data_IF_594174431559
#
_entry.id   IF_594174431559
#
_cell.length_a   1.000
_cell.length_b   1.000
_cell.length_c   1.000
_cell.angle_alpha   90.00
_cell.angle_beta   90.00
_cell.angle_gamma   90.00
#
_symmetry.space_group_name_H-M   'P 1'
#
loop_
_entity.id
_entity.type
_entity.pdbx_description
1 polymer ?
#
# COMPACT_ATOMS: atom_id res chain seq x y z
N UNK A 1 25.33 -8.48 -9.07
CA UNK A 1 23.39 -8.81 -9.02
C UNK A 1 23.63 -7.99 -10.38
N UNK A 2 23.52 -8.77 -11.36
CA UNK A 2 23.77 -7.85 -12.78
C UNK A 2 21.88 -7.45 -13.03
N UNK A 3 21.39 -6.11 -13.64
CA UNK A 3 20.35 -5.68 -13.66
C UNK A 3 19.32 -6.75 -13.73
N UNK A 4 18.58 -6.88 -12.65
CA UNK A 4 17.17 -7.37 -13.01
C UNK A 4 16.02 -6.84 -14.29
N UNK A 5 15.76 -7.80 -15.19
CA UNK A 5 15.17 -7.31 -16.62
C UNK A 5 13.14 -7.05 -15.53
N UNK A 6 13.28 -5.98 -15.89
CA UNK A 6 11.95 -4.91 -15.77
C UNK A 6 10.88 -5.67 -16.79
N UNK A 7 9.82 -6.02 -16.02
CA UNK A 7 8.50 -6.41 -16.81
C UNK A 7 7.51 -5.27 -16.90
N UNK A 8 7.01 -5.52 -18.34
CA UNK A 8 6.26 -4.70 -18.71
C UNK A 8 4.74 -4.95 -18.47
N UNK A 9 4.09 -4.11 -17.49
CA UNK A 9 2.58 -4.24 -16.78
C UNK A 9 1.23 -4.43 -17.72
N UNK A 10 0.64 -4.92 -18.54
CA UNK A 10 -0.21 -4.39 -19.32
C UNK A 10 -1.43 -4.07 -18.79
N UNK A 11 -2.35 -2.79 -18.88
CA UNK A 11 -3.35 -2.61 -18.60
C UNK A 11 -4.73 -2.88 -18.15
N UNK A 12 -4.54 -4.30 -16.86
CA UNK A 12 -5.88 -5.00 -17.03
C UNK A 12 -5.27 -5.52 -15.33
N UNK A 13 -6.12 -5.87 -14.40
CA UNK A 13 -6.12 -6.20 -13.05
C UNK A 13 -5.35 -7.99 -13.06
N UNK A 14 -5.44 -8.57 -14.41
CA UNK A 14 -5.01 -10.55 -13.95
C UNK A 14 -3.40 -9.86 -14.73
N UNK A 15 -3.18 -9.07 -15.60
CA UNK A 15 -1.59 -8.56 -15.85
C UNK A 15 -0.90 -7.93 -14.52
N UNK A 16 -1.74 -7.08 -13.74
CA UNK A 16 -0.96 -6.77 -12.51
C UNK A 16 -0.63 -7.77 -11.33
N UNK A 17 -1.46 -8.55 -11.15
CA UNK A 17 -1.47 -9.95 -10.59
C UNK A 17 -0.77 -11.00 -10.41
N UNK A 18 -0.73 -10.81 -12.15
CA UNK A 18 0.19 -11.84 -12.78
C UNK A 18 1.75 -12.11 -12.12
N UNK A 19 2.27 -10.20 -12.82
CA UNK A 19 3.23 -9.93 -12.37
C UNK A 19 3.80 -9.81 -10.92
N UNK A 20 2.85 -9.59 -10.21
CA UNK A 20 3.27 -9.59 -8.59
C UNK A 20 3.58 -11.11 -8.27
N UNK A 21 2.83 -12.13 -8.50
CA UNK A 21 2.79 -13.62 -8.24
C UNK A 21 4.11 -13.53 -8.32
N UNK A 22 4.79 -13.40 -10.25
CA UNK A 22 6.19 -13.29 -10.82
C UNK A 22 7.34 -13.16 -9.92
N UNK A 23 7.07 -11.87 -9.81
CA UNK A 23 7.95 -11.03 -8.93
C UNK A 23 8.55 -11.74 -7.64
N UNK A 24 7.11 -11.92 -6.81
CA UNK A 24 7.32 -12.79 -5.47
C UNK A 24 7.86 -14.38 -5.53
N UNK A 25 7.41 -14.87 -6.70
CA UNK A 25 8.04 -16.73 -6.89
C UNK A 25 9.69 -16.12 -7.79
N UNK A 26 10.03 -15.08 -7.94
CA UNK A 26 11.53 -14.65 -8.61
C UNK A 26 11.93 -14.39 -7.47
N UNK A 27 11.75 -14.06 -6.26
CA UNK A 27 12.90 -13.01 -5.26
C UNK A 27 12.73 -11.67 -5.04
N UNK A 28 11.94 -11.16 -5.99
CA UNK A 28 11.96 -9.64 -6.30
C UNK A 28 11.66 -9.53 -8.09
N UNK A 29 11.06 -7.87 -8.07
CA UNK A 29 11.60 -7.56 -9.03
C UNK A 29 11.09 -6.26 -9.77
N UNK A 30 11.30 -5.63 -10.38
CA UNK A 30 10.85 -4.36 -11.51
C UNK A 30 9.43 -4.36 -12.09
N UNK A 31 8.44 -3.59 -11.96
CA UNK A 31 7.56 -3.76 -12.76
C UNK A 31 7.40 -2.61 -13.32
N UNK A 32 7.11 -2.65 -14.23
CA UNK A 32 6.53 -1.05 -15.16
C UNK A 32 5.23 -1.07 -15.53
N UNK A 33 4.38 -0.52 -14.99
CA UNK A 33 2.99 -0.26 -15.09
C UNK A 33 2.75 0.32 -16.50
N UNK A 34 1.74 0.14 -16.99
CA UNK A 34 1.08 1.17 -18.02
C UNK A 34 0.96 2.65 -17.57
N UNK A 35 1.80 3.37 -18.53
CA UNK A 35 1.64 5.14 -18.18
C UNK A 35 0.09 5.31 -18.38
N UNK A 36 -0.75 6.55 -17.71
CA UNK A 36 -1.89 7.02 -17.55
C UNK A 36 -2.95 5.19 -17.62
N UNK A 37 -2.79 4.17 -17.06
CA UNK A 37 -3.41 3.57 -16.20
C UNK A 37 -4.26 3.17 -15.31
N UNK A 38 -5.39 3.11 -14.94
CA UNK A 38 -5.98 2.74 -13.87
C UNK A 38 -6.22 0.98 -13.66
N UNK A 39 -5.15 0.32 -13.43
CA UNK A 39 -5.30 -0.85 -12.62
C UNK A 39 -6.82 -0.95 -11.71
N UNK A 40 -8.37 -1.56 -12.37
CA UNK A 40 -8.86 -1.48 -11.59
C UNK A 40 -9.49 -3.18 -11.21
N UNK A 41 -8.69 -2.89 -9.94
CA UNK A 41 -9.42 -4.71 -9.24
C UNK A 41 -10.84 -5.11 -8.49
N UNK A 42 -11.25 -5.95 -8.91
CA UNK A 42 -12.18 -6.75 -9.19
C UNK A 42 -12.87 -7.57 -8.29
N UNK A 43 -11.67 -8.06 -7.50
CA UNK A 43 -11.47 -9.29 -6.39
C UNK A 43 -10.46 -9.35 -6.11
N UNK A 44 -10.44 -10.16 -4.14
CA UNK A 44 -9.04 -10.22 -3.68
C UNK A 44 -8.62 -11.78 -4.34
N UNK A 45 -7.22 -11.10 -4.07
CA UNK A 45 -6.16 -12.18 -4.68
C UNK A 45 -4.92 -12.94 -3.83
N UNK A 46 -5.57 -12.31 -2.15
CA UNK A 46 -4.95 -12.82 -1.03
C UNK A 46 -5.66 -13.14 -0.22
N UNK A 47 -5.99 -14.04 0.54
CA UNK A 47 -6.78 -14.27 2.12
C UNK A 47 -6.59 -13.30 2.98
N UNK A 48 -5.04 -12.68 3.32
CA UNK A 48 -4.12 -11.86 3.89
C UNK A 48 -4.00 -12.19 5.05
N UNK A 49 -3.25 -11.43 5.59
CA UNK A 49 -3.12 -11.85 7.38
C UNK A 49 -4.08 -11.10 8.22
N UNK A 50 -4.05 -10.83 9.51
CA UNK A 50 -4.98 -10.46 10.65
C UNK A 50 -5.25 -9.05 9.96
N UNK A 51 -5.33 -8.97 8.93
CA UNK A 51 -6.52 -7.09 8.69
C UNK A 51 -7.58 -8.08 7.57
N UNK A 52 -7.56 -9.35 6.27
CA UNK A 52 -8.12 -9.83 5.79
C UNK A 52 -7.48 -9.52 4.77
N UNK A 53 -8.82 -9.74 3.39
CA UNK A 53 -7.87 -9.99 2.18
C UNK A 53 -7.52 -8.32 1.47
N UNK A 54 -6.64 -8.81 0.63
CA UNK A 54 -5.90 -7.74 -0.28
C UNK A 54 -6.39 -7.90 -1.80
N UNK A 55 -6.65 -7.22 -2.78
CA UNK A 55 -6.25 -7.17 -4.11
C UNK A 55 -5.23 -7.51 -4.97
N UNK A 56 -4.14 -6.96 -4.22
CA UNK A 56 -3.17 -7.80 -4.79
C UNK A 56 -2.28 -9.40 -4.20
N UNK A 57 -1.86 -9.96 -4.54
CA UNK A 57 -1.18 -11.26 -3.88
C UNK A 57 -0.34 -10.31 -2.70
N UNK A 58 0.13 -10.61 -1.86
CA UNK A 58 0.70 -10.28 -1.13
C UNK A 58 2.08 -10.05 -1.06
N UNK A 59 3.38 -8.63 -0.93
CA UNK A 59 4.29 -8.53 -1.07
C UNK A 59 4.99 -9.13 -0.45
N UNK A 60 5.76 -10.32 -0.53
CA UNK A 60 6.84 -10.80 0.51
C UNK A 60 8.00 -11.19 -0.47
N UNK A 61 8.66 -10.25 -1.01
CA UNK A 61 9.58 -9.82 -1.69
C UNK A 61 9.69 -8.31 -1.99
N UNK A 62 10.92 -8.30 -2.25
CA UNK A 62 11.31 -6.68 -2.78
C UNK A 62 10.87 -6.49 -4.27
N UNK A 63 9.84 -5.71 -4.60
CA UNK A 63 9.14 -5.34 -5.95
C UNK A 63 8.89 -4.03 -5.72
N UNK A 64 9.61 -3.44 -6.74
CA UNK A 64 9.65 -1.99 -7.38
C UNK A 64 8.39 -1.90 -8.31
N UNK A 65 7.43 -1.05 -8.04
CA UNK A 65 6.46 -0.82 -9.07
C UNK A 65 6.52 0.84 -9.54
N UNK A 66 6.90 1.40 -11.25
CA UNK A 66 7.01 2.38 -11.62
C UNK A 66 5.87 2.42 -12.34
N UNK A 67 5.31 4.07 -12.36
CA UNK A 67 3.87 4.22 -13.04
C UNK A 67 4.40 5.28 -13.73
N UNK A 68 3.26 6.15 -14.13
CA UNK A 68 3.21 7.57 -14.62
C UNK A 68 1.93 8.10 -15.18
N UNK A 69 1.34 8.88 -13.86
CA UNK A 69 0.03 8.84 -13.26
C UNK A 69 -0.38 8.04 -13.54
N UNK A 70 -0.52 6.72 -12.64
CA UNK A 70 -0.69 5.35 -12.57
C UNK A 70 -1.65 4.60 -11.62
N UNK A 71 -2.59 4.45 -11.54
CA UNK A 71 -3.40 4.15 -10.63
C UNK A 71 -3.90 2.76 -10.22
N UNK A 72 -3.72 2.35 -9.37
CA UNK A 72 -4.55 0.91 -8.79
C UNK A 72 -5.81 1.43 -7.70
N UNK A 73 -6.81 0.59 -8.24
CA UNK A 73 -8.00 1.41 -7.03
C UNK A 73 -8.83 0.12 -7.22
N UNK A 74 -9.49 -0.19 -6.09
CA UNK A 74 -10.67 -1.38 -6.08
C UNK A 74 -12.14 -0.65 -6.59
N UNK A 75 -12.80 -1.50 -7.43
CA UNK A 75 -13.88 -1.57 -8.02
C UNK A 75 -15.21 -0.76 -6.97
N UNK A 76 -16.38 -0.45 -7.34
CA UNK A 76 -16.69 -0.26 -6.18
C UNK A 76 -17.99 -0.79 -5.80
N UNK A 77 -17.88 -2.10 -6.70
CA UNK A 77 -18.84 -3.29 -6.79
C UNK A 77 -18.54 -3.98 -6.42
N UNK A 78 -17.12 -4.81 -5.97
CA UNK A 78 -16.54 -5.36 -5.48
C UNK A 78 -16.58 -5.87 -4.12
N UNK A 79 -16.44 -7.16 -3.94
CA UNK A 79 -16.02 -7.53 -1.68
C UNK A 79 -15.31 -6.02 -1.57
N UNK A 80 -15.45 -6.08 -0.44
CA UNK A 80 -14.46 -5.48 0.33
C UNK A 80 -12.87 -6.30 0.68
N UNK A 81 -11.95 -5.34 0.29
CA UNK A 81 -10.46 -5.52 0.48
C UNK A 81 -9.55 -4.64 0.43
N UNK A 82 -8.29 -4.75 1.22
CA UNK A 82 -7.45 -3.24 0.75
C UNK A 82 -6.64 -3.40 -0.69
N UNK A 83 -6.08 -2.69 -0.90
CA UNK A 83 -5.50 -2.81 -2.03
C UNK A 83 -3.97 -3.50 -2.12
N UNK A 84 -3.53 -3.20 -0.71
CA UNK A 84 -2.38 -3.72 -1.10
C UNK A 84 -1.47 -4.23 0.42
N UNK A 85 -1.45 -5.40 0.39
CA UNK A 85 -1.00 -5.65 1.70
C UNK A 85 0.93 -5.79 1.70
N UNK A 86 1.84 -5.53 2.05
CA UNK A 86 3.10 -5.83 2.46
C UNK A 86 3.64 -6.43 3.52
N UNK A 87 3.68 -8.09 3.58
CA UNK A 87 4.15 -9.11 4.67
C UNK A 87 5.84 -8.99 5.10
N UNK A 88 5.70 -9.05 6.54
CA UNK A 88 7.15 -9.79 7.06
C UNK A 88 6.43 -10.26 8.64
N UNK A 89 7.75 -10.83 8.70
CA UNK A 89 7.55 -10.98 10.31
C UNK A 89 7.51 -9.69 11.45
N UNK A 90 6.62 -10.40 12.11
CA UNK A 90 5.95 -8.80 13.03
C UNK A 90 7.38 -8.17 13.89
N UNK A 91 7.56 -6.88 13.65
CA UNK A 91 8.40 -6.16 14.33
C UNK A 91 10.45 -6.98 14.08
N UNK A 92 10.52 -7.29 13.13
CA UNK A 92 11.39 -7.47 12.45
C UNK A 92 12.34 -6.69 10.74
N UNK A 93 12.85 -5.77 11.29
CA UNK A 93 13.21 -5.07 10.08
C UNK A 93 13.92 -5.71 8.88
N UNK A 94 13.68 -5.85 7.82
CA UNK A 94 14.01 -5.63 6.20
C UNK A 94 14.73 -7.19 5.78
N UNK A 95 13.53 -7.79 6.48
CA UNK A 95 13.93 -9.60 5.67
C UNK A 95 12.74 -9.71 4.38
N UNK A 96 11.59 -9.28 4.62
CA UNK A 96 10.60 -9.79 4.08
C UNK A 96 9.53 -8.79 3.42
N UNK A 97 8.78 -8.88 2.56
CA UNK A 97 8.18 -8.18 2.01
C UNK A 97 8.53 -6.54 1.87
N UNK A 98 8.83 -5.83 0.69
CA UNK A 98 9.67 -4.49 0.20
C UNK A 98 9.18 -3.82 -0.79
N UNK A 99 8.33 -2.89 -0.65
CA UNK A 99 7.41 -1.77 -1.43
C UNK A 99 7.96 -0.86 -2.01
N UNK A 100 7.99 -0.76 -3.20
CA UNK A 100 8.94 0.62 -3.67
C UNK A 100 7.37 1.00 -4.80
N UNK A 101 7.14 2.14 -4.42
CA UNK A 101 5.88 3.03 -5.49
C UNK A 101 6.31 4.06 -6.09
N UNK A 102 6.33 4.62 -6.97
CA UNK A 102 6.37 5.59 -8.03
C UNK A 102 5.38 6.00 -8.77
N UNK A 103 5.20 7.17 -8.95
CA UNK A 103 4.40 7.69 -9.58
C UNK A 103 2.69 7.00 -10.10
N UNK A 104 2.57 6.55 -8.67
CA UNK A 104 1.32 5.40 -8.22
C UNK A 104 0.65 6.51 -7.63
N UNK A 105 -1.11 6.39 -7.50
CA UNK A 105 -1.65 6.35 -7.01
C UNK A 105 -3.22 4.78 -6.40
N UNK A 106 -2.58 4.95 -5.37
CA UNK A 106 -3.28 3.61 -4.10
C UNK A 106 -5.31 4.35 -4.32
N UNK A 107 -6.09 3.35 -4.44
CA UNK A 107 -7.62 4.17 -4.00
C UNK A 107 -8.68 2.99 -4.04
N UNK A 108 -9.35 3.62 -3.17
CA UNK A 108 -10.45 3.47 -3.09
C UNK A 108 -10.59 1.75 -2.42
N UNK A 109 -9.72 1.77 -1.70
CA UNK A 109 -9.33 0.60 -0.99
C UNK A 109 -10.13 0.02 0.08
N UNK A 110 -10.91 -0.79 0.61
CA UNK A 110 -11.22 -1.26 1.82
C UNK A 110 -11.18 -2.30 2.69
N UNK A 111 -10.76 -2.18 3.47
CA UNK A 111 -10.64 -3.39 4.62
C UNK A 111 -12.03 -3.78 5.60
N UNK A 112 -12.81 -2.95 5.73
CA UNK A 112 -13.67 -3.12 6.76
C UNK A 112 -13.56 -2.89 8.22
N UNK A 113 -13.65 -4.25 8.51
CA UNK A 113 -12.93 -3.63 10.58
C UNK A 113 -11.57 -3.84 10.34
N UNK A 114 -10.90 -4.42 9.20
CA UNK A 114 -9.44 -4.58 9.16
C UNK A 114 -8.63 -3.32 9.18
N UNK A 115 -7.36 -3.02 8.42
CA UNK A 115 -6.16 -2.04 8.81
C UNK A 115 -5.81 -1.80 7.37
N UNK A 116 -5.55 -0.60 7.35
CA UNK A 116 -4.91 0.12 5.74
C UNK A 116 -5.72 -0.51 4.79
N UNK A 117 -6.41 0.30 4.60
CA UNK A 117 -7.84 0.17 3.64
C UNK A 117 -7.19 0.14 1.99
N UNK A 118 -5.73 1.44 1.42
CA UNK A 118 -5.02 1.45 0.87
C UNK A 118 -4.11 0.02 0.49
N UNK A 119 -3.21 0.83 1.80
CA UNK A 119 -1.81 -0.19 1.85
C UNK A 119 -2.15 -0.25 3.78
N UNK A 120 -1.84 -1.58 3.57
CA UNK A 120 -1.33 -2.59 4.86
C UNK A 120 0.13 -3.07 5.04
N UNK A 121 0.96 -2.40 5.64
CA UNK A 121 2.51 -2.71 5.94
C UNK A 121 2.36 -3.58 7.09
N UNK A 122 2.36 -4.90 7.35
CA UNK A 122 2.55 -6.02 8.39
C UNK A 122 3.96 -6.62 8.74
N UNK A 123 4.71 -5.89 8.53
CA UNK A 123 6.06 -6.44 8.54
C UNK A 123 6.90 -6.42 7.57
N UNK A 124 6.75 -5.60 6.79
CA UNK A 124 7.54 -5.24 5.74
C UNK A 124 8.56 -3.66 5.25
N UNK A 125 8.91 -3.29 4.58
CA UNK A 125 8.29 -1.66 4.02
C UNK A 125 8.18 -1.21 3.25
N UNK A 126 7.58 -0.10 3.03
CA UNK A 126 6.85 0.40 2.12
C UNK A 126 7.37 2.01 1.96
N UNK A 127 8.19 2.20 0.82
CA UNK A 127 8.14 3.41 -0.07
C UNK A 127 7.38 4.13 -0.91
N UNK A 128 7.42 4.96 -1.11
CA UNK A 128 6.17 5.48 -2.07
C UNK A 128 6.45 7.18 -2.54
N UNK A 129 6.93 7.68 -4.38
CA UNK A 129 7.75 8.51 -4.38
C UNK A 129 6.76 9.05 -5.79
N UNK A 130 6.27 10.35 -5.35
CA UNK A 130 5.42 11.39 -6.46
C UNK A 130 3.90 10.50 -6.90
N UNK A 131 3.66 9.84 -5.26
CA UNK A 131 2.22 8.72 -5.42
C UNK A 131 1.32 9.36 -4.47
N UNK A 132 0.64 8.57 -4.14
CA UNK A 132 -0.58 8.81 -3.33
C UNK A 132 -1.55 7.76 -2.62
N UNK A 133 -2.03 7.67 -1.82
CA UNK A 133 -3.26 6.95 -1.20
C UNK A 133 -4.27 7.82 -0.88
N UNK A 134 -5.28 7.34 -1.21
CA UNK A 134 -6.90 8.32 -1.55
C UNK A 134 -8.01 7.15 -1.51
N UNK A 135 -8.85 7.65 -0.97
CA UNK A 135 -10.63 7.50 -0.73
C UNK A 135 -10.64 6.31 -0.45
N UNK A 136 -9.62 5.43 0.86
CA UNK A 136 -9.85 4.46 1.32
C UNK A 136 -10.31 4.56 2.39
N UNK A 137 -10.84 2.98 3.26
CA UNK A 137 -11.61 2.99 4.49
C UNK A 137 -10.95 1.63 5.36
N UNK A 138 -10.59 1.99 6.25
CA UNK A 138 -10.49 0.68 7.29
C UNK A 138 -11.06 1.43 8.51
N UNK A 139 -10.74 0.41 9.90
CA UNK A 139 -10.97 0.49 11.15
C UNK A 139 -9.73 0.97 11.71
N UNK A 140 -8.11 1.31 11.44
CA UNK A 140 -6.84 1.85 11.44
C UNK A 140 -6.30 2.18 10.40
N UNK A 141 -5.67 3.63 10.37
CA UNK A 141 -5.14 3.57 9.19
C UNK A 141 -6.02 3.33 7.70
N UNK A 142 -6.99 4.41 7.59
CA UNK A 142 -7.89 4.23 6.44
C UNK A 142 -7.01 4.73 4.77
N UNK A 143 -6.22 5.22 5.17
CA UNK A 143 -5.35 4.75 3.78
C UNK A 143 -3.93 4.01 3.78
N UNK A 144 -3.17 4.73 4.94
CA UNK A 144 -2.35 3.61 5.50
C UNK A 144 -1.99 3.09 6.55
N UNK A 145 -1.55 1.54 6.97
CA UNK A 145 -1.29 1.08 8.29
C UNK A 145 0.12 0.54 8.04
N UNK A 146 0.77 1.07 9.12
CA UNK A 146 2.27 0.14 9.24
C UNK A 146 2.73 -0.05 10.40
N UNK A 147 3.43 -1.08 10.43
CA UNK A 147 3.92 -2.14 11.96
C UNK A 147 5.37 -1.69 11.86
N UNK A 148 6.16 -1.43 10.69
CA UNK A 148 7.48 -1.01 10.43
C UNK A 148 7.73 0.15 9.90
N UNK A 149 8.48 0.63 8.64
CA UNK A 149 8.90 1.62 8.15
C UNK A 149 7.83 1.97 7.13
N UNK A 150 7.58 3.28 7.00
CA UNK A 150 6.81 3.94 6.10
C UNK A 150 7.56 4.90 5.25
N UNK A 151 7.85 5.36 4.01
CA UNK A 151 8.59 6.43 4.07
C UNK A 151 7.86 6.86 2.46
N UNK A 152 7.67 8.39 2.56
CA UNK A 152 6.81 9.03 1.95
C UNK A 152 7.39 10.29 0.92
N UNK A 153 7.80 10.19 -0.18
CA UNK A 153 8.40 11.32 -0.71
C UNK A 153 7.39 11.63 -1.72
N UNK A 154 7.74 13.47 -1.67
CA UNK A 154 6.31 14.30 -2.75
C UNK A 154 5.05 13.67 -2.96
N UNK A 155 4.65 12.76 -1.20
CA UNK A 155 3.44 11.87 -2.39
C UNK A 155 2.47 12.56 -1.19
N UNK A 156 1.09 12.15 -1.27
CA UNK A 156 0.04 12.40 -0.83
C UNK A 156 -0.97 11.35 0.05
N UNK A 157 -1.57 11.75 0.84
CA UNK A 157 -2.26 10.63 1.40
C UNK A 157 -3.87 11.41 2.06
N UNK A 158 -4.81 11.59 1.38
CA UNK A 158 -5.82 12.09 1.13
C UNK A 158 -7.22 11.79 1.44
N UNK A 159 -8.18 11.99 1.97
CA UNK A 159 -9.85 11.95 1.64
C UNK A 159 -9.99 10.23 2.25
N UNK A 160 -8.99 9.73 3.13
CA UNK A 160 -9.06 8.23 3.26
C UNK A 160 -9.94 8.09 4.91
N UNK A 161 -10.53 7.26 5.26
CA UNK A 161 -11.50 6.88 6.21
C UNK A 161 -11.05 6.03 7.06
N UNK A 162 -10.87 6.29 8.49
CA UNK A 162 -10.96 5.29 9.35
C UNK A 162 -12.26 5.33 10.59
N UNK A 163 -12.19 4.07 10.87
CA UNK A 163 -13.70 3.99 11.92
C UNK A 163 -13.13 4.23 13.63
N UNK A 164 -11.70 3.94 13.94
CA UNK A 164 -11.17 3.90 14.65
C UNK A 164 -10.18 5.30 15.14
N UNK A 165 -9.18 4.95 14.31
CA UNK A 165 -7.98 5.94 14.40
C UNK A 165 -7.30 6.02 13.28
N UNK A 166 -6.64 7.25 12.88
CA UNK A 166 -5.49 7.46 11.56
C UNK A 166 -5.94 7.07 10.17
N UNK A 167 -7.19 7.62 9.74
CA UNK A 167 -7.91 8.36 9.22
C UNK A 167 -6.92 8.44 7.67
N UNK A 168 -5.90 9.04 7.78
CA UNK A 168 -5.03 8.57 6.69
C UNK A 168 -3.62 7.63 7.12
N UNK A 169 -3.10 8.11 8.13
CA UNK A 169 -1.96 7.29 8.55
C UNK A 169 -2.09 6.98 10.38
N UNK A 170 -1.91 5.43 10.30
CA UNK A 170 -1.61 4.58 11.27
C UNK A 170 -0.58 4.25 11.54
N UNK A 171 0.57 4.83 12.20
CA UNK A 171 1.57 4.11 12.81
C UNK A 171 1.58 2.85 14.44
N UNK A 172 1.02 1.52 13.79
CA UNK A 172 1.20 1.33 15.12
C UNK A 172 2.36 0.89 15.72
N UNK A 173 3.49 0.70 14.98
CA UNK A 173 5.07 0.58 15.16
C UNK A 173 5.89 1.13 13.96
N UNK A 174 7.52 0.92 14.35
CA UNK A 174 8.16 1.89 13.48
C UNK A 174 8.12 3.02 13.30
N UNK A 175 8.24 3.16 12.11
CA UNK A 175 8.64 4.93 11.75
C UNK A 175 7.69 5.09 10.67
N UNK A 176 7.42 6.71 10.68
CA UNK A 176 7.19 7.79 9.18
C UNK A 176 7.76 8.53 9.15
N UNK A 177 8.53 8.48 7.51
CA UNK A 177 9.14 9.51 7.03
C UNK A 177 8.19 9.65 5.79
N UNK A 178 8.24 11.35 6.61
CA UNK A 178 7.58 12.43 5.42
C UNK A 178 8.47 13.40 4.75
N UNK A 179 8.64 13.20 3.74
CA UNK A 179 9.17 14.38 3.03
C UNK A 179 8.73 15.13 1.54
N UNK A 180 8.21 16.54 1.55
CA UNK A 180 7.90 16.94 0.57
C UNK A 180 6.21 16.29 0.38
N UNK A 181 5.81 15.72 1.64
CA UNK A 181 4.43 15.14 1.26
C UNK A 181 3.25 15.72 1.77
N UNK A 182 1.91 15.26 1.75
CA UNK A 182 1.27 15.87 2.57
C UNK A 182 0.06 14.91 2.89
N UNK A 183 -0.34 15.07 4.38
CA UNK A 183 -1.76 13.92 4.61
C UNK A 183 -2.45 15.16 5.26
N UNK A 184 -3.76 15.11 4.45
CA UNK A 184 -4.63 16.22 5.08
C UNK A 184 -6.11 15.41 4.56
N UNK A 185 -7.13 15.99 4.92
CA UNK A 185 -8.60 15.66 4.85
C UNK A 185 -8.30 14.45 4.70
N UNK A 186 -8.53 13.32 6.05
CA UNK A 186 -8.60 12.24 6.45
C UNK A 186 -9.77 12.29 7.52
N UNK A 187 -10.05 11.17 7.72
CA UNK A 187 -11.60 11.26 8.85
C UNK A 187 -10.90 9.97 9.66
N UNK A 188 -10.90 9.87 11.22
CA UNK A 188 -11.22 11.27 12.27
C UNK A 188 -10.25 12.01 12.07
N UNK A 189 -8.79 11.54 11.98
CA UNK A 189 -7.82 12.23 11.87
C UNK A 189 -6.94 12.14 10.50
N UNK A 190 -5.84 12.97 10.25
CA UNK A 190 -4.83 12.98 9.36
C UNK A 190 -3.68 11.42 9.39
N UNK A 191 -3.34 11.80 11.32
CA UNK A 191 -2.58 10.52 11.64
C UNK A 191 -2.45 10.18 12.85
N UNK A 192 -2.49 9.08 13.59
CA UNK A 192 -2.52 8.73 14.59
C UNK A 192 -1.81 7.57 15.20
N UNK A 193 -0.84 7.11 16.34
CA UNK A 193 -0.12 6.18 16.56
C UNK A 193 -0.32 5.79 17.59
N UNK A 194 0.18 4.26 18.17
CA UNK A 194 0.18 4.15 19.40
C UNK A 194 1.56 4.80 20.38
N UNK A 195 0.92 4.90 21.69
CA UNK A 195 2.09 5.86 22.26
C UNK A 195 3.02 4.83 22.60
N UNK A 196 4.65 5.07 22.84
CA UNK A 196 4.93 6.89 23.11
C UNK A 196 5.06 7.65 22.28
N UNK A 197 4.89 7.82 20.68
CA UNK A 197 4.95 8.58 19.47
C UNK A 197 4.32 10.07 20.06
N UNK A 198 4.00 10.87 19.69
CA UNK A 198 3.56 12.28 20.36
C UNK A 198 3.23 13.23 19.22
N UNK A 199 4.00 12.72 18.02
CA UNK A 199 3.77 13.51 16.48
C UNK A 199 3.02 12.44 15.69
N UNK A 200 1.69 12.26 15.54
CA UNK A 200 1.27 11.38 14.51
C UNK A 200 1.53 12.23 13.30
N UNK A 201 2.51 12.23 12.30
CA UNK A 201 2.94 12.83 11.09
C UNK A 201 2.39 14.80 11.35
#
# INVERSE_FOLDING_TARGET
MGPTLAVIVPCSETALVNAVNWANAAGGGDLILSPFCTYTLTSAHSSGGAGGPAGLPNIITPITMTGLATEITRASNAPAFRIIEVDGPSQLPADNGQLTLTAITVSNGDAGIGVGGGIANLGGSVTMTAGGVRGSRASFGGGIYTDTALTMIASSVTGNTATSDGGGIFNNAGSVTLLAGNVTGNTPDNCAATPPLTTPC
#
